data_IF_566385554585
#
_entry.id   IF_566385554585
#
_cell.length_a   1.000
_cell.length_b   1.000
_cell.length_c   1.000
_cell.angle_alpha   90.00
_cell.angle_beta   90.00
_cell.angle_gamma   90.00
#
_symmetry.space_group_name_H-M   'P 1'
#
loop_
_entity.id
_entity.type
_entity.pdbx_description
1 polymer ?
#
# COMPACT_ATOMS: atom_id res chain seq x y z
N UNK A 1 -6.24 19.58 3.07
CA UNK A 1 -7.32 17.99 3.15
C UNK A 1 -6.15 17.54 3.86
N UNK A 2 -6.87 16.80 5.17
CA UNK A 2 -5.84 16.02 5.84
C UNK A 2 -5.61 14.74 5.72
N UNK A 3 -3.89 14.08 5.12
CA UNK A 3 -3.73 13.16 4.48
C UNK A 3 -2.99 12.20 5.63
N UNK A 4 -3.76 11.71 6.35
CA UNK A 4 -3.61 10.41 7.33
C UNK A 4 -3.61 9.18 7.16
N UNK A 5 -4.12 8.82 6.06
CA UNK A 5 -4.07 7.46 5.74
C UNK A 5 -3.46 7.40 4.36
N UNK A 6 -2.46 6.67 4.20
CA UNK A 6 -1.80 6.00 2.86
C UNK A 6 -2.62 5.00 2.46
N UNK A 7 -3.23 3.78 3.12
CA UNK A 7 -3.79 3.51 2.46
C UNK A 7 -5.11 3.87 1.43
N UNK A 8 -5.53 4.72 2.35
CA UNK A 8 -7.16 4.92 1.41
C UNK A 8 -6.27 5.94 0.46
N UNK A 9 -5.17 6.97 0.28
CA UNK A 9 -4.47 7.37 -0.62
C UNK A 9 -4.08 6.48 -1.90
N UNK A 10 -4.04 5.21 -1.43
CA UNK A 10 -3.34 4.41 -2.90
C UNK A 10 -4.82 3.63 -3.43
N UNK A 11 -5.79 3.25 -2.90
CA UNK A 11 -6.95 2.87 -3.34
C UNK A 11 -7.89 3.82 -4.07
N UNK A 12 -8.03 5.39 -3.20
CA UNK A 12 -8.24 6.72 -4.34
C UNK A 12 -7.82 6.95 -5.59
N UNK A 13 -5.87 6.25 -5.55
CA UNK A 13 -5.51 6.53 -7.09
C UNK A 13 -5.77 5.97 -8.11
N UNK A 14 -6.07 4.39 -7.72
CA UNK A 14 -6.91 3.45 -8.58
C UNK A 14 -8.19 4.17 -9.06
N UNK A 15 -9.01 4.71 -8.27
CA UNK A 15 -10.44 5.31 -8.32
C UNK A 15 -9.73 6.73 -9.74
N UNK A 16 -9.32 7.93 -9.72
CA UNK A 16 -8.73 8.98 -10.07
C UNK A 16 -8.38 8.48 -11.56
N UNK A 17 -7.67 7.26 -11.45
CA UNK A 17 -7.37 6.75 -12.87
C UNK A 17 -8.10 6.27 -13.60
N UNK A 18 -9.41 5.75 -12.92
CA UNK A 18 -10.42 5.36 -13.76
C UNK A 18 -11.73 6.68 -14.46
N UNK A 19 -11.75 6.49 -15.67
CA UNK A 19 -12.57 7.78 -16.25
C UNK A 19 -14.09 7.35 -15.62
N UNK A 20 -14.43 8.33 -15.50
CA UNK A 20 -16.16 8.56 -15.50
C UNK A 20 -15.83 8.11 -13.91
N UNK A 21 -15.31 7.97 -12.75
CA UNK A 21 -15.86 7.40 -11.26
C UNK A 21 -15.10 8.48 -10.47
N UNK A 22 -16.02 8.90 -9.44
CA UNK A 22 -15.14 9.71 -8.54
C UNK A 22 -15.14 8.93 -7.44
N UNK A 23 -13.71 8.71 -6.66
CA UNK A 23 -13.33 8.61 -5.30
C UNK A 23 -13.62 9.36 -4.37
N UNK A 24 -13.86 11.00 -4.49
CA UNK A 24 -14.36 11.50 -3.01
C UNK A 24 -15.47 10.85 -1.80
N UNK A 25 -16.38 9.80 -2.79
CA UNK A 25 -17.50 9.12 -1.88
C UNK A 25 -16.42 8.64 -0.49
N UNK A 26 -15.25 7.71 -0.97
CA UNK A 26 -14.67 6.86 -0.52
C UNK A 26 -13.93 7.57 0.98
N UNK A 27 -13.84 9.23 0.94
CA UNK A 27 -13.50 9.66 1.88
C UNK A 27 -14.44 10.02 2.86
N UNK A 28 -15.81 9.60 2.86
CA UNK A 28 -16.80 9.81 3.52
C UNK A 28 -16.43 8.88 4.94
N UNK A 29 -16.33 8.14 5.40
CA UNK A 29 -15.46 7.16 6.18
C UNK A 29 -14.39 7.04 6.91
N UNK A 30 -13.41 8.12 6.56
CA UNK A 30 -12.39 8.60 6.66
C UNK A 30 -11.87 8.93 8.22
N UNK A 31 -12.71 10.27 8.15
CA UNK A 31 -12.74 10.46 9.76
C UNK A 31 -13.19 10.15 11.36
N UNK A 32 -13.74 8.48 10.99
CA UNK A 32 -13.94 7.54 12.60
C UNK A 32 -13.00 6.56 11.71
N UNK A 33 -11.54 6.63 11.60
CA UNK A 33 -10.32 5.72 11.46
C UNK A 33 -9.50 5.85 12.79
N UNK A 34 -9.80 4.35 13.11
CA UNK A 34 -9.23 4.09 14.52
C UNK A 34 -7.68 4.28 14.90
N UNK A 35 -6.92 4.49 15.71
CA UNK A 35 -5.77 4.72 15.72
C UNK A 35 -5.33 4.33 17.17
N UNK A 36 -4.28 3.55 17.26
CA UNK A 36 -3.92 2.84 18.68
C UNK A 36 -2.61 3.53 19.12
N UNK A 37 -2.47 3.53 20.61
CA UNK A 37 -1.09 4.08 20.99
C UNK A 37 -0.76 3.18 22.39
N UNK A 38 0.21 2.68 21.80
CA UNK A 38 1.49 1.73 22.53
C UNK A 38 1.40 1.99 23.81
N UNK A 39 1.58 0.67 24.90
CA UNK A 39 2.06 0.91 26.02
C UNK A 39 3.15 2.08 26.91
N UNK A 40 3.83 2.28 25.89
CA UNK A 40 4.85 3.92 25.88
C UNK A 40 4.27 4.71 25.73
N UNK A 41 2.95 4.90 25.22
CA UNK A 41 2.28 6.39 24.83
C UNK A 41 2.62 6.45 23.23
N UNK A 42 3.43 6.29 22.68
CA UNK A 42 3.45 6.36 20.94
C UNK A 42 2.17 5.85 19.90
N UNK A 43 2.41 6.26 19.04
CA UNK A 43 1.17 5.84 18.09
C UNK A 43 1.74 4.61 17.72
N UNK A 44 1.03 3.59 17.85
CA UNK A 44 1.46 2.34 17.26
C UNK A 44 0.44 2.65 15.96
N UNK A 45 0.60 1.75 14.89
CA UNK A 45 0.43 1.76 13.52
C UNK A 45 0.22 0.41 13.47
N UNK A 46 0.42 -0.45 14.49
CA UNK A 46 0.26 -1.89 14.63
C UNK A 46 -0.79 -2.31 16.10
N UNK A 47 -2.11 -2.20 15.81
CA UNK A 47 -3.28 -2.49 16.44
C UNK A 47 -4.41 -3.62 15.96
N UNK A 48 -4.51 -4.55 17.02
CA UNK A 48 -5.47 -5.73 16.27
C UNK A 48 -6.67 -4.82 16.31
N UNK A 49 -6.91 -3.51 16.54
CA UNK A 49 -8.11 -2.90 16.13
C UNK A 49 -8.26 -1.86 15.23
N UNK A 50 -6.99 -1.36 15.00
CA UNK A 50 -6.43 -0.88 13.53
C UNK A 50 -6.88 -1.32 12.46
N UNK A 51 -8.71 -2.12 11.86
CA UNK A 51 -8.66 -2.78 11.01
C UNK A 51 -8.90 -1.85 9.94
N UNK A 52 -8.74 -2.50 8.65
CA UNK A 52 -8.51 -2.11 7.14
C UNK A 52 -9.43 -3.05 6.67
N UNK A 53 -10.06 -3.88 7.35
CA UNK A 53 -11.26 -4.63 6.61
C UNK A 53 -12.56 -3.85 6.32
N UNK A 54 -12.95 -2.70 7.36
CA UNK A 54 -13.93 -1.76 6.99
C UNK A 54 -13.85 -0.92 5.61
N UNK A 55 -12.46 -0.66 5.82
CA UNK A 55 -12.17 0.16 4.60
C UNK A 55 -12.32 -0.35 2.94
N UNK A 56 -12.16 -2.09 3.16
CA UNK A 56 -11.92 -3.32 2.11
C UNK A 56 -13.27 -3.14 1.85
N UNK A 57 -14.15 -3.84 2.22
CA UNK A 57 -15.85 -3.66 2.28
C UNK A 57 -17.05 -2.38 1.68
N UNK A 58 -16.06 -0.92 2.51
CA UNK A 58 -16.79 -0.19 1.49
C UNK A 58 -16.11 0.34 0.16
N UNK A 59 -14.43 -0.44 0.08
CA UNK A 59 -14.32 0.17 -1.34
C UNK A 59 -14.77 -0.90 -2.29
N UNK A 60 -15.26 -2.32 -1.97
CA UNK A 60 -16.03 -3.26 -2.78
C UNK A 60 -17.28 -3.21 -3.06
N UNK A 61 -18.05 -2.49 -2.02
CA UNK A 61 -19.39 -1.99 -2.08
C UNK A 61 -19.65 -0.57 -2.72
N UNK A 62 -18.79 0.50 -2.98
CA UNK A 62 -18.99 1.21 -3.61
C UNK A 62 -18.39 1.57 -5.21
N UNK A 63 -17.51 0.44 -5.31
CA UNK A 63 -16.50 0.21 -6.34
C UNK A 63 -16.80 -0.90 -7.22
N UNK A 64 -17.19 -1.56 -6.43
CA UNK A 64 -17.42 -2.97 -6.63
C UNK A 64 -15.69 -3.62 -7.09
N UNK A 65 -14.73 -3.32 -6.38
CA UNK A 65 -12.97 -3.69 -6.82
C UNK A 65 -12.97 -4.22 -5.67
N UNK A 66 -12.20 -5.39 -5.58
CA UNK A 66 -11.86 -6.37 -4.13
C UNK A 66 -10.82 -6.51 -4.59
N UNK A 67 -10.47 -7.06 -2.51
CA UNK A 67 -8.84 -6.23 -2.42
C UNK A 67 -8.50 -7.07 -1.87
N UNK A 68 -7.58 -8.46 -1.85
CA UNK A 68 -6.85 -9.84 -1.78
C UNK A 68 -5.14 -9.83 -0.75
N UNK A 69 -5.49 -10.21 0.53
CA UNK A 69 -3.61 -10.33 0.71
C UNK A 69 -2.77 -11.59 0.12
N UNK A 70 -1.47 -10.71 -0.03
CA UNK A 70 -1.04 -11.93 -1.03
C UNK A 70 0.32 -11.95 0.44
N UNK A 71 0.60 -11.12 1.46
CA UNK A 71 1.84 -12.04 2.76
C UNK A 71 1.02 -12.81 3.29
N UNK A 72 1.59 -14.19 3.57
CA UNK A 72 1.25 -14.70 4.76
C UNK A 72 2.26 -14.73 5.60
N UNK A 73 2.10 -14.53 6.66
CA UNK A 73 2.98 -14.46 7.61
C UNK A 73 3.29 -16.07 8.77
N UNK A 74 2.94 -16.91 7.73
CA UNK A 74 3.26 -18.53 8.55
C UNK A 74 3.81 -18.63 7.11
N UNK A 75 4.86 -18.34 6.26
CA UNK A 75 5.95 -18.42 5.09
C UNK A 75 7.10 -17.18 5.77
N UNK A 76 8.30 -18.42 5.48
CA UNK A 76 8.99 -17.24 5.06
C UNK A 76 9.26 -15.95 4.42
N UNK A 77 10.23 -15.02 4.86
CA UNK A 77 10.21 -13.81 4.05
C UNK A 77 10.55 -14.01 3.07
N UNK A 78 11.69 -14.70 2.30
CA UNK A 78 12.07 -14.80 1.21
C UNK A 78 10.90 -15.09 0.56
N UNK A 79 9.69 -16.55 0.75
CA UNK A 79 8.63 -16.87 0.05
C UNK A 79 7.67 -15.52 -0.42
N UNK A 80 7.49 -14.87 0.25
CA UNK A 80 6.80 -13.51 0.61
C UNK A 80 7.36 -12.58 -0.58
N UNK A 81 8.43 -12.30 -0.41
CA UNK A 81 9.55 -11.67 -1.29
C UNK A 81 9.35 -11.99 -2.63
N UNK A 82 9.06 -13.48 -3.06
CA UNK A 82 9.28 -14.10 -4.31
C UNK A 82 7.33 -13.65 -5.15
N UNK A 83 6.87 -13.78 -3.94
CA UNK A 83 5.59 -13.62 -4.25
C UNK A 83 5.29 -12.57 -4.62
N UNK A 84 5.87 -11.42 -3.54
CA UNK A 84 5.63 -9.94 -4.17
C UNK A 84 5.93 -9.47 -5.80
N UNK A 85 6.98 -10.10 -5.87
CA UNK A 85 8.41 -9.92 -6.79
C UNK A 85 7.17 -10.25 -8.13
N UNK A 86 6.68 -11.83 -8.42
CA UNK A 86 5.58 -12.31 -9.06
C UNK A 86 4.36 -11.88 -8.93
N UNK A 87 4.03 -10.89 -8.33
CA UNK A 87 3.20 -10.12 -8.34
C UNK A 87 2.78 -8.56 -9.34
N UNK A 88 4.27 -8.35 -9.08
CA UNK A 88 4.41 -7.02 -9.54
C UNK A 88 4.81 -7.47 -11.34
N UNK A 89 5.93 -8.44 -10.96
CA UNK A 89 5.92 -8.51 -12.93
C UNK A 89 4.64 -9.10 -13.95
N UNK A 90 4.07 -9.95 -12.93
CA UNK A 90 2.72 -10.61 -13.96
C UNK A 90 1.42 -9.67 -13.48
N UNK A 91 1.67 -8.38 -13.38
CA UNK A 91 0.72 -7.32 -12.77
C UNK A 91 -0.26 -7.49 -14.06
N UNK A 92 -1.83 -7.31 -14.58
CA UNK A 92 -2.15 -7.07 -15.35
C UNK A 92 -2.89 -5.43 -15.03
N UNK A 93 -2.65 -5.23 -16.42
CA UNK A 93 -2.54 -3.40 -16.29
C UNK A 93 -3.98 -3.09 -15.53
N UNK A 94 -5.13 -3.67 -15.52
CA UNK A 94 -6.02 -3.34 -14.29
C UNK A 94 -5.93 -3.53 -13.18
N UNK A 95 -4.76 -4.04 -12.46
CA UNK A 95 -4.51 -4.70 -11.02
C UNK A 95 -3.61 -3.17 -10.65
N UNK A 96 -2.96 -3.01 -9.38
CA UNK A 96 -2.13 -2.64 -8.75
C UNK A 96 -1.44 -3.48 -7.83
N UNK A 97 -0.53 -3.19 -7.53
CA UNK A 97 0.31 -3.84 -6.43
C UNK A 97 0.61 -3.15 -4.94
N UNK A 98 -0.20 -3.39 -4.09
CA UNK A 98 0.26 -2.16 -2.74
C UNK A 98 1.03 -3.10 -1.77
N UNK A 99 2.18 -2.39 -1.25
CA UNK A 99 2.67 -2.81 0.18
C UNK A 99 3.22 -1.82 0.74
N UNK A 100 3.16 -2.26 2.22
CA UNK A 100 3.35 -1.60 3.33
C UNK A 100 5.42 -1.20 3.45
N UNK A 101 5.72 -0.51 3.39
CA UNK A 101 7.59 -0.33 3.02
C UNK A 101 8.17 0.17 4.70
N UNK A 102 9.36 0.24 5.25
CA UNK A 102 9.76 1.26 6.00
C UNK A 102 10.27 2.55 4.91
N UNK A 103 10.04 3.79 4.97
CA UNK A 103 10.36 4.16 4.33
C UNK A 103 12.09 4.96 4.54
N UNK A 104 12.03 5.51 5.89
CA UNK A 104 13.21 5.52 6.58
C UNK A 104 14.58 4.76 6.47
N UNK A 105 13.93 3.67 5.85
CA UNK A 105 15.26 2.95 4.70
C UNK A 105 15.73 3.16 3.42
N UNK A 106 14.68 4.19 2.94
CA UNK A 106 14.83 4.70 1.46
C UNK A 106 15.39 5.89 1.50
N UNK A 107 16.44 5.24 1.26
CA UNK A 107 17.23 7.65 1.39
C UNK A 107 16.86 8.04 -0.35
N UNK A 108 16.59 7.28 -1.03
CA UNK A 108 15.98 8.14 -2.08
C UNK A 108 15.11 9.60 -2.13
N UNK A 109 14.26 9.85 -0.93
CA UNK A 109 13.49 11.00 -0.59
C UNK A 109 14.44 11.40 0.84
N UNK A 110 14.52 12.90 0.45
CA UNK A 110 14.60 13.94 1.13
C UNK A 110 13.97 13.51 2.29
N UNK A 111 13.86 12.91 3.44
CA UNK A 111 13.42 12.49 4.29
C UNK A 111 12.95 13.60 5.24
N UNK A 112 11.63 14.15 5.13
CA UNK A 112 11.20 14.64 6.11
C UNK A 112 10.82 14.53 7.36
N UNK A 113 10.39 12.93 7.48
CA UNK A 113 10.11 12.52 8.54
C UNK A 113 11.64 11.47 9.22
N UNK A 114 12.04 12.52 10.31
CA UNK A 114 13.02 11.30 11.31
C UNK A 114 12.71 10.55 12.12
N UNK A 115 10.89 10.34 11.83
CA UNK A 115 10.57 8.99 12.72
C UNK A 115 10.97 7.71 11.96
N UNK A 116 11.53 6.35 12.99
CA UNK A 116 11.71 5.63 12.48
C UNK A 116 11.45 4.55 13.57
N UNK A 117 10.51 3.65 13.33
CA UNK A 117 10.26 3.11 11.92
C UNK A 117 9.28 4.05 11.43
N UNK A 118 9.04 4.13 9.92
CA UNK A 118 8.29 4.53 9.29
C UNK A 118 7.42 4.05 8.17
N UNK A 119 6.54 3.53 8.52
CA UNK A 119 5.97 2.09 7.95
C UNK A 119 4.89 2.96 6.65
N UNK A 120 4.64 2.66 5.81
CA UNK A 120 3.77 3.66 4.61
C UNK A 120 3.59 2.54 3.68
N UNK A 121 2.38 2.99 3.56
CA UNK A 121 1.88 1.95 1.63
C UNK A 121 2.06 2.91 0.94
N UNK A 122 2.65 2.01 -0.39
CA UNK A 122 2.99 2.48 -1.24
C UNK A 122 2.54 1.21 -2.80
N UNK A 123 2.50 1.93 -3.68
CA UNK A 123 2.61 1.41 -4.76
C UNK A 123 2.95 0.98 -5.58
N UNK A 124 3.62 -0.56 -6.45
CA UNK A 124 4.62 -1.00 -6.76
C UNK A 124 4.36 -1.24 -8.52
N UNK A 125 4.98 -0.94 -9.16
CA UNK A 125 5.07 -1.04 -10.55
C UNK A 125 6.30 -1.88 -11.64
N UNK A 126 6.39 -2.27 -12.44
CA UNK A 126 7.14 -2.81 -13.28
C UNK A 126 8.16 -1.53 -14.32
N UNK A 127 9.16 -1.10 -14.46
CA UNK A 127 9.60 -0.28 -15.47
C UNK A 127 10.10 -1.00 -16.48
N UNK A 128 10.52 -0.05 -17.75
CA UNK A 128 11.60 -0.83 -18.73
C UNK A 128 13.05 -1.71 -18.24
N UNK A 129 13.17 -1.17 -17.25
CA UNK A 129 14.72 -1.32 -16.47
C UNK A 129 14.10 -2.80 -15.37
N UNK A 130 14.54 -4.21 -15.47
CA UNK A 130 14.27 -5.28 -14.96
C UNK A 130 14.78 -4.94 -13.69
N UNK A 131 16.06 -4.12 -12.98
CA UNK A 131 16.64 -3.93 -12.26
C UNK A 131 15.88 -2.89 -11.15
N UNK A 132 15.10 -2.07 -12.22
CA UNK A 132 14.01 -0.98 -11.38
C UNK A 132 12.48 -1.48 -11.42
N UNK A 133 12.03 -0.68 -9.89
CA UNK A 133 10.43 -0.81 -9.90
C UNK A 133 9.93 0.24 -10.03
N UNK A 134 8.75 1.28 -10.38
CA UNK A 134 8.49 2.19 -10.21
C UNK A 134 7.53 2.55 -8.68
N UNK A 135 7.79 3.13 -8.08
CA UNK A 135 6.84 3.45 -7.04
C UNK A 135 6.44 4.77 -6.85
N UNK A 136 4.93 4.65 -6.76
CA UNK A 136 3.91 5.62 -6.73
C UNK A 136 3.90 5.97 -5.01
N UNK A 137 3.66 6.82 -4.56
CA UNK A 137 3.22 7.04 -3.13
C UNK A 137 2.21 8.35 -2.92
N UNK A 138 1.16 7.64 -3.53
CA UNK A 138 -0.18 8.94 -3.54
C UNK A 138 -0.39 9.86 -2.83
N UNK A 139 0.12 9.23 -1.18
CA UNK A 139 0.01 10.19 0.04
C UNK A 139 0.56 11.37 0.43
N UNK A 140 2.08 11.67 -0.15
CA UNK A 140 3.11 12.15 -0.72
C UNK A 140 2.90 12.54 -2.23
N UNK A 141 2.38 12.30 -2.83
CA UNK A 141 2.67 12.57 -4.11
C UNK A 141 3.64 12.42 -4.33
N UNK A 142 4.26 11.54 -3.91
CA UNK A 142 6.02 11.22 -4.51
C UNK A 142 5.85 9.77 -5.72
N UNK A 143 6.47 10.18 -6.75
CA UNK A 143 7.23 8.85 -7.98
C UNK A 143 8.11 8.87 -7.97
N UNK A 144 9.12 7.67 -8.35
CA UNK A 144 10.53 7.48 -8.89
C UNK A 144 10.29 6.18 -8.78
N UNK A 145 12.01 5.98 -9.52
CA UNK A 145 12.49 4.51 -9.68
C UNK A 145 13.33 4.12 -8.41
N UNK A 146 12.80 2.90 -8.02
CA UNK A 146 13.48 2.44 -6.99
C UNK A 146 14.45 1.29 -7.28
N UNK A 147 15.27 0.89 -6.84
CA UNK A 147 16.05 -0.38 -7.37
C UNK A 147 15.27 -1.41 -6.48
N UNK A 148 15.38 -2.31 -7.28
CA UNK A 148 14.78 -3.67 -7.00
C UNK A 148 15.42 -4.40 -6.10
N UNK A 149 16.75 -4.86 -5.91
CA UNK A 149 17.30 -5.22 -5.16
C UNK A 149 17.35 -4.60 -3.45
N UNK A 150 17.20 -3.04 -3.74
CA UNK A 150 17.01 -2.48 -2.47
C UNK A 150 15.48 -3.37 -1.56
N UNK A 151 14.70 -2.96 -2.20
CA UNK A 151 13.33 -3.22 -1.68
C UNK A 151 13.29 -4.99 -1.52
N UNK A 152 14.01 -5.90 -1.73
CA UNK A 152 14.17 -7.55 -1.38
C UNK A 152 15.25 -6.99 -0.26
N UNK A 153 16.36 -6.72 -0.52
CA UNK A 153 16.65 -5.96 1.34
C UNK A 153 16.31 -5.32 2.15
N UNK A 154 15.59 -4.47 1.92
CA UNK A 154 14.92 -3.61 2.82
C UNK A 154 13.60 -3.77 3.32
N UNK A 155 12.79 -5.12 3.07
CA UNK A 155 11.94 -5.97 3.46
C UNK A 155 12.14 -6.51 4.75
N UNK A 156 13.05 -5.75 5.60
CA UNK A 156 13.13 -5.83 7.03
C UNK A 156 11.34 -6.32 7.83
N UNK A 157 11.12 -7.84 8.05
CA UNK A 157 9.07 -7.48 8.76
C UNK A 157 9.46 -6.42 9.16
N UNK A 158 8.59 -5.30 8.98
CA UNK A 158 7.70 -4.62 9.64
C UNK A 158 6.50 -5.26 8.97
N UNK A 159 6.03 -5.93 10.09
CA UNK A 159 4.48 -6.98 10.10
C UNK A 159 3.43 -5.83 9.44
N UNK A 160 3.39 -6.32 8.04
CA UNK A 160 2.35 -6.12 7.26
C UNK A 160 1.02 -6.75 7.65
N UNK A 161 -0.20 -5.83 8.10
CA UNK A 161 -1.40 -6.48 8.37
C UNK A 161 -1.99 -5.74 6.66
N UNK A 162 -1.79 -6.83 5.28
CA UNK A 162 -2.54 -6.27 4.54
C UNK A 162 -2.91 -7.03 3.53
N UNK A 163 -4.49 -7.57 3.40
CA UNK A 163 -5.00 -8.00 2.48
C UNK A 163 -5.33 -6.96 1.20
N UNK A 164 -4.84 -7.17 0.12
CA UNK A 164 -5.07 -6.77 -1.05
C UNK A 164 -4.41 -6.63 -2.67
N UNK A 165 -5.46 -7.36 -3.69
CA UNK A 165 -5.05 -7.90 -4.42
C UNK A 165 -6.55 -7.54 -5.42
N UNK A 166 -6.44 -7.51 -6.96
CA UNK A 166 -7.23 -6.77 -7.45
C UNK A 166 -8.57 -7.61 -8.38
N UNK A 167 -9.56 -8.03 -8.59
CA UNK A 167 -10.66 -8.20 -9.62
C UNK A 167 -11.35 -7.17 -10.45
N UNK A 168 -10.27 -7.05 -11.25
CA UNK A 168 -10.87 -5.82 -12.30
C UNK A 168 -12.26 -5.78 -12.56
N UNK A 169 -12.81 -4.52 -12.39
CA UNK A 169 -14.23 -4.53 -12.98
C UNK A 169 -14.05 -5.55 -13.88
N UNK A 170 -15.46 -5.88 -14.50
CA UNK A 170 -16.00 -7.37 -15.68
C UNK A 170 -15.66 -5.73 -17.09
N UNK A 171 -15.33 -5.92 -18.17
CA UNK A 171 -15.65 -5.51 -18.96
C UNK A 171 -16.65 -5.49 -19.45
N UNK A 172 -17.77 -4.71 -19.90
CA UNK A 172 -18.50 -4.78 -19.94
C UNK A 172 -18.89 -4.64 -21.84
#
# INVERSE_FOLDING_TARGET
MIKVHCFVSCVCELIKRTPGVDHRPFYFGVWDADFSVSEAFELSYHSPNTRHESFRDWYRMLYGIEIHAWYDPALPKEVNIQRLISLVENRPEHRQVMVMLDLYRLPERENKFHQNPFPHYVMLETTEDPDQWFMSDPDFRWEGAVLRAKLEQNAAPLEVFARSFFAGLPKR
#
